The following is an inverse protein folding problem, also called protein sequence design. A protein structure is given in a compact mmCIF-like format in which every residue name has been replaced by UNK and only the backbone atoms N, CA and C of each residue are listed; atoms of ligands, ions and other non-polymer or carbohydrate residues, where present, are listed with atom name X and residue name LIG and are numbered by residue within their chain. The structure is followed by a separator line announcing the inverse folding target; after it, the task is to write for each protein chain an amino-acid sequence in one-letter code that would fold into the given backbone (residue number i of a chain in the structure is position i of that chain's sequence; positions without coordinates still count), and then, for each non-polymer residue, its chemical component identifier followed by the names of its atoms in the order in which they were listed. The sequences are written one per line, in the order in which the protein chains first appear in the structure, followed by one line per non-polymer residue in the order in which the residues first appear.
data_IF_041220736290
#
_entry.id   IF_041220736290
#
_cell.length_a   1.000
_cell.length_b   1.000
_cell.length_c   1.000
_cell.angle_alpha   90.00
_cell.angle_beta   90.00
_cell.angle_gamma   90.00
#
_symmetry.space_group_name_H-M   'P 1'
#
loop_
_entity.id
_entity.type
_entity.pdbx_description
1 polymer ?
#
# COMPACT_ATOMS: atom_id res chain seq x y z
N UNK A 1 2.48 17.36 5.84
CA UNK A 1 4.41 17.49 5.43
C UNK A 1 4.62 15.94 6.24
N UNK A 2 4.40 15.83 7.17
CA UNK A 2 5.25 14.36 7.83
C UNK A 2 5.10 13.04 6.99
N UNK A 3 4.26 13.14 6.13
CA UNK A 3 3.96 11.77 5.38
C UNK A 3 4.64 12.29 3.78
N UNK A 4 5.33 12.87 3.85
CA UNK A 4 5.97 13.41 2.65
C UNK A 4 7.27 13.06 2.94
N UNK A 5 8.40 13.36 3.80
CA UNK A 5 9.55 12.56 4.51
C UNK A 5 9.47 11.54 4.47
N UNK A 6 8.13 10.73 4.87
CA UNK A 6 8.70 9.19 4.99
C UNK A 6 8.11 8.38 3.30
N UNK A 7 7.67 9.25 1.99
CA UNK A 7 8.52 8.96 1.10
C UNK A 7 9.71 9.15 0.51
N UNK A 8 10.59 10.36 0.57
CA UNK A 8 11.65 10.55 0.70
C UNK A 8 12.86 9.42 0.92
N UNK A 9 12.28 9.41 2.80
CA UNK A 9 13.02 7.91 3.30
C UNK A 9 13.31 6.23 2.01
N UNK A 10 12.01 6.20 1.37
CA UNK A 10 11.84 4.67 1.05
C UNK A 10 12.37 4.90 0.01
N UNK A 11 12.83 5.89 -1.07
CA UNK A 11 13.30 6.34 -1.98
C UNK A 11 14.84 6.64 -1.99
N UNK A 12 15.12 6.88 -0.95
CA UNK A 12 16.94 7.00 -0.57
C UNK A 12 17.39 5.98 0.33
N UNK A 13 16.67 4.90 0.81
CA UNK A 13 17.20 3.74 1.41
C UNK A 13 18.14 2.83 0.34
N UNK A 14 19.77 3.36 0.81
CA UNK A 14 20.82 2.32 0.27
C UNK A 14 20.55 1.02 -0.79
N UNK A 15 21.18 0.79 -2.01
CA UNK A 15 20.75 -0.64 -2.43
C UNK A 15 22.20 -1.53 -1.24
N UNK A 16 21.28 -2.17 -0.41
CA UNK A 16 22.12 -3.06 0.51
C UNK A 16 22.34 -4.19 -0.62
N UNK A 17 24.33 -3.52 -0.62
CA UNK A 17 25.13 -4.79 -0.78
C UNK A 17 25.13 -5.99 0.20
N UNK A 18 25.35 -7.04 -0.83
CA UNK A 18 24.98 -8.32 -0.58
C UNK A 18 25.52 -8.56 0.89
N UNK A 19 24.62 -8.89 1.91
CA UNK A 19 24.97 -9.12 2.65
C UNK A 19 24.49 -10.47 3.65
N UNK A 20 26.08 -11.40 3.13
CA UNK A 20 26.21 -12.70 3.46
C UNK A 20 25.58 -13.36 5.24
N UNK A 21 24.70 -14.09 5.03
CA UNK A 21 24.18 -14.33 6.80
C UNK A 21 23.05 -13.68 7.04
N UNK A 22 21.89 -13.47 6.00
CA UNK A 22 20.34 -13.27 6.30
C UNK A 22 19.72 -14.29 5.68
N UNK A 23 19.52 -14.98 7.17
CA UNK A 23 18.45 -16.04 7.23
C UNK A 23 17.27 -15.84 6.44
N UNK A 24 16.30 -16.97 5.56
CA UNK A 24 15.38 -15.97 5.31
C UNK A 24 14.08 -16.36 5.96
N UNK A 25 13.49 -15.56 5.97
CA UNK A 25 11.79 -16.09 7.17
C UNK A 25 11.71 -17.25 7.27
N UNK A 26 11.26 -17.09 8.60
CA UNK A 26 11.00 -18.72 9.34
C UNK A 26 9.59 -19.13 8.76
N UNK A 27 9.65 -19.73 7.70
CA UNK A 27 8.07 -20.27 7.30
C UNK A 27 7.71 -21.30 7.71
N UNK A 28 6.88 -21.85 8.29
CA UNK A 28 6.11 -22.57 8.95
C UNK A 28 6.88 -24.30 7.83
N UNK A 29 7.27 -25.36 8.86
CA UNK A 29 8.30 -26.28 8.91
C UNK A 29 7.62 -27.45 7.30
N UNK A 30 7.02 -26.77 6.39
CA UNK A 30 6.88 -27.74 5.33
C UNK A 30 7.72 -28.86 4.68
N UNK A 31 7.84 -30.16 4.74
CA UNK A 31 8.54 -30.86 3.85
C UNK A 31 8.03 -30.52 2.75
N UNK A 32 8.39 -29.64 1.83
CA UNK A 32 8.24 -29.13 0.40
C UNK A 32 8.57 -30.56 -0.73
N UNK A 33 7.54 -31.11 -1.15
CA UNK A 33 7.93 -32.55 -1.65
C UNK A 33 8.22 -33.77 -0.50
N UNK A 34 8.46 -33.83 0.16
CA UNK A 34 8.86 -33.82 1.19
C UNK A 34 7.82 -35.47 1.58
N UNK A 35 8.05 -36.69 1.35
CA UNK A 35 7.19 -38.14 1.39
C UNK A 35 6.73 -38.10 3.01
N UNK A 36 5.86 -37.80 3.50
CA UNK A 36 5.32 -37.63 4.96
C UNK A 36 5.90 -39.67 5.14
N UNK A 37 6.24 -40.11 6.52
CA UNK A 37 6.60 -41.65 6.31
C UNK A 37 5.54 -42.11 6.66
N UNK A 38 5.93 -43.41 5.65
CA UNK A 38 4.22 -44.58 5.44
C UNK A 38 3.97 -44.85 7.16
N UNK A 39 2.60 -44.75 7.30
CA UNK A 39 2.10 -45.12 8.41
C UNK A 39 2.32 -46.50 9.73
N UNK A 40 3.36 -45.84 10.15
CA UNK A 40 4.09 -46.75 11.15
C UNK A 40 3.27 -46.64 12.65
N UNK A 41 2.41 -47.63 13.44
CA UNK A 41 2.22 -47.51 14.84
C UNK A 41 3.07 -46.20 15.43
N UNK A 42 2.31 -45.47 16.06
CA UNK A 42 3.03 -44.02 16.29
C UNK A 42 3.01 -44.26 18.12
N UNK A 43 5.00 -44.58 18.44
CA UNK A 43 5.01 -44.39 19.56
C UNK A 43 5.20 -43.33 20.24
N UNK A 44 4.69 -43.40 21.62
CA UNK A 44 4.80 -41.77 22.43
C UNK A 44 6.40 -41.43 22.78
N UNK A 45 6.81 -40.78 22.21
CA UNK A 45 8.37 -40.58 22.48
C UNK A 45 8.84 -39.97 23.68
N UNK A 46 9.79 -40.83 23.38
CA UNK A 46 10.69 -41.02 25.26
C UNK A 46 10.79 -39.45 26.17
N UNK A 47 10.90 -38.43 25.18
CA UNK A 47 10.60 -36.99 25.85
C UNK A 47 9.54 -36.84 26.69
N UNK A 48 7.83 -37.28 26.36
CA UNK A 48 7.05 -37.15 26.80
C UNK A 48 6.73 -37.27 28.50
N UNK A 49 6.72 -36.34 28.86
CA UNK A 49 6.86 -36.47 30.30
C UNK A 49 5.36 -36.23 31.42
N UNK A 50 4.29 -36.05 29.78
CA UNK A 50 2.90 -36.06 30.53
C UNK A 50 1.87 -35.52 29.06
N UNK A 51 0.74 -35.75 29.64
CA UNK A 51 -0.47 -35.67 28.14
C UNK A 51 -1.84 -34.06 29.26
N UNK A 52 -1.83 -33.36 28.38
CA UNK A 52 -3.27 -32.90 28.28
C UNK A 52 -4.67 -33.23 27.39
N UNK A 53 -5.31 -33.69 27.50
CA UNK A 53 -6.62 -33.99 26.93
C UNK A 53 -7.37 -32.76 26.16
N UNK A 54 -8.40 -32.86 25.16
CA UNK A 54 -9.34 -32.18 24.99
C UNK A 54 -10.23 -32.51 24.34
N UNK A 55 -11.33 -32.05 24.30
CA UNK A 55 -12.74 -33.09 23.50
C UNK A 55 -12.28 -33.77 21.87
N UNK A 56 -11.20 -32.95 21.40
CA UNK A 56 -10.39 -33.00 19.93
C UNK A 56 -9.18 -32.86 19.42
N UNK A 57 -8.51 -32.79 20.82
CA UNK A 57 -6.88 -32.74 20.86
C UNK A 57 -6.19 -33.97 21.82
N UNK A 58 -5.31 -34.41 21.47
CA UNK A 58 -4.38 -34.81 22.70
C UNK A 58 -2.62 -33.98 22.50
N UNK A 59 -2.34 -33.32 23.86
CA UNK A 59 -1.06 -32.91 24.08
C UNK A 59 -0.18 -33.39 24.20
N UNK A 60 0.58 -33.67 23.93
CA UNK A 60 2.31 -34.56 24.64
C UNK A 60 2.66 -33.66 24.74
N UNK A 61 3.45 -33.73 26.24
CA UNK A 61 4.59 -32.61 26.17
C UNK A 61 5.93 -33.21 26.90
N UNK A 62 6.95 -32.44 26.87
CA UNK A 62 7.95 -32.65 27.68
C UNK A 62 7.91 -31.77 28.61
N UNK A 63 8.81 -32.34 29.85
CA UNK A 63 8.82 -31.32 31.19
C UNK A 63 8.90 -29.91 31.22
N UNK A 64 9.97 -29.28 30.08
CA UNK A 64 9.59 -27.93 30.10
C UNK A 64 8.58 -27.22 29.20
N UNK A 65 7.95 -28.48 28.37
CA UNK A 65 6.70 -27.65 27.49
C UNK A 65 5.11 -27.52 28.47
N UNK A 66 5.55 -28.28 29.92
CA UNK A 66 4.08 -28.68 30.01
C UNK A 66 3.05 -27.18 30.16
N UNK A 67 3.99 -25.89 30.78
CA UNK A 67 3.19 -24.52 30.97
C UNK A 67 2.37 -24.06 29.59
N UNK A 68 3.31 -24.33 28.51
CA UNK A 68 2.93 -23.79 27.15
C UNK A 68 1.53 -24.93 26.70
N UNK A 69 1.79 -26.14 27.10
CA UNK A 69 0.60 -27.20 26.72
C UNK A 69 -0.74 -26.98 27.43
N UNK A 70 -0.43 -26.87 28.86
CA UNK A 70 -1.74 -26.49 29.28
C UNK A 70 -1.85 -25.12 28.76
N UNK A 71 -1.80 -24.30 28.56
CA UNK A 71 -1.91 -22.78 28.13
C UNK A 71 -2.16 -22.93 26.51
N UNK A 72 -2.13 -23.86 25.65
CA UNK A 72 -2.75 -24.77 24.56
C UNK A 72 -4.42 -25.33 24.92
N UNK A 73 -4.03 -26.20 25.75
CA UNK A 73 -5.57 -26.40 26.08
C UNK A 73 -6.60 -25.44 26.02
N UNK A 74 -6.37 -24.38 26.44
CA UNK A 74 -7.53 -23.44 27.36
C UNK A 74 -8.02 -23.44 26.10
N UNK A 75 -7.62 -23.01 24.37
CA UNK A 75 -7.91 -22.57 23.55
C UNK A 75 -8.20 -22.92 22.10
N UNK A 76 -7.70 -24.07 21.96
CA UNK A 76 -7.12 -25.12 21.09
C UNK A 76 -8.13 -25.28 20.40
N UNK A 77 -9.23 -25.77 21.07
CA UNK A 77 -11.19 -26.32 20.27
C UNK A 77 -11.46 -25.33 19.48
N UNK A 78 -11.40 -23.71 20.13
CA UNK A 78 -12.12 -22.71 19.68
C UNK A 78 -11.26 -22.52 18.01
N UNK A 79 -9.59 -22.55 18.37
CA UNK A 79 -8.97 -22.74 16.96
C UNK A 79 -9.21 -23.85 15.62
N UNK A 80 -9.84 -25.02 16.41
CA UNK A 80 -10.54 -25.69 15.66
C UNK A 80 -12.31 -25.02 15.25
N UNK A 81 -12.85 -24.74 15.95
CA UNK A 81 -13.84 -24.34 15.57
C UNK A 81 -14.29 -22.79 14.68
N UNK A 82 -12.80 -22.24 14.35
CA UNK A 82 -12.79 -21.15 13.44
C UNK A 82 -12.03 -21.70 12.16
N UNK A 83 -12.11 -23.28 12.30
CA UNK A 83 -11.81 -23.92 10.92
C UNK A 83 -13.40 -24.39 10.55
N UNK A 84 -13.91 -24.96 11.44
CA UNK A 84 -15.27 -25.24 11.04
C UNK A 84 -16.15 -24.67 10.29
N UNK A 85 -15.76 -22.97 11.13
CA UNK A 85 -16.80 -21.99 10.69
C UNK A 85 -16.20 -21.51 9.09
N UNK A 86 -15.15 -22.08 8.51
CA UNK A 86 -14.67 -21.59 6.94
C UNK A 86 -14.35 -22.76 6.14
N UNK A 87 -14.59 -23.79 6.51
CA UNK A 87 -14.79 -24.98 5.70
C UNK A 87 -15.60 -25.74 5.68
N UNK A 88 -16.72 -25.10 6.53
CA UNK A 88 -18.56 -25.78 6.84
C UNK A 88 -18.19 -27.58 7.45
N UNK A 89 -16.96 -28.08 7.26
CA UNK A 89 -16.90 -29.25 7.98
C UNK A 89 -15.98 -29.53 8.97
N UNK A 90 -16.06 -30.46 10.12
CA UNK A 90 -14.96 -30.64 10.86
C UNK A 90 -14.46 -32.37 10.66
N UNK A 91 -13.09 -32.04 10.94
CA UNK A 91 -11.87 -33.13 10.42
C UNK A 91 -12.00 -34.59 11.11
N UNK A 92 -12.02 -36.18 10.80
CA UNK A 92 -12.11 -37.75 11.91
C UNK A 92 -10.91 -36.88 12.82
N UNK A 93 -11.68 -37.07 14.27
CA UNK A 93 -10.99 -37.95 15.08
C UNK A 93 -10.15 -36.81 16.13
N UNK A 94 -9.42 -37.37 16.94
CA UNK A 94 -8.39 -36.69 17.70
C UNK A 94 -6.93 -36.34 17.42
N UNK A 95 -6.50 -34.31 17.22
CA UNK A 95 -5.31 -34.26 16.59
C UNK A 95 -3.97 -34.35 17.59
N UNK A 96 -3.16 -34.99 17.36
CA UNK A 96 -2.43 -34.78 18.88
C UNK A 96 -0.98 -34.08 18.06
N UNK A 97 -1.21 -33.34 18.90
CA UNK A 97 -0.19 -31.89 19.13
C UNK A 97 1.70 -32.57 20.17
N UNK A 98 2.49 -32.44 19.48
CA UNK A 98 3.89 -32.75 20.44
C UNK A 98 4.73 -31.42 20.16
N UNK A 99 4.75 -31.58 21.41
CA UNK A 99 5.53 -29.98 22.61
C UNK A 99 6.85 -30.43 23.33
N UNK A 100 7.87 -29.81 22.38
CA UNK A 100 9.39 -30.06 22.84
C UNK A 100 9.40 -28.27 23.27
N UNK A 101 10.71 -28.50 23.80
CA UNK A 101 11.42 -26.55 24.36
C UNK A 101 12.76 -26.78 23.25
N UNK A 102 12.70 -26.16 22.76
CA UNK A 102 14.11 -26.28 21.79
C UNK A 102 14.43 -27.14 20.63
N UNK A 103 14.82 -27.11 19.85
CA UNK A 103 15.51 -28.03 18.90
C UNK A 103 15.53 -29.45 19.06
N UNK A 104 16.38 -29.60 20.02
CA UNK A 104 16.44 -31.16 20.05
C UNK A 104 15.64 -32.00 20.94
N UNK A 105 14.40 -30.86 22.02
CA UNK A 105 13.28 -31.78 22.37
C UNK A 105 12.26 -31.71 20.84
N UNK A 106 12.20 -30.43 19.93
CA UNK A 106 11.15 -30.97 19.23
C UNK A 106 11.88 -31.97 18.09
N UNK A 107 13.31 -31.93 17.59
CA UNK A 107 13.40 -33.13 16.71
C UNK A 107 12.98 -34.55 17.52
N UNK A 108 13.45 -34.85 18.64
CA UNK A 108 13.23 -35.44 19.92
C UNK A 108 11.59 -35.90 19.34
N UNK A 109 10.64 -35.24 19.74
CA UNK A 109 9.38 -35.37 19.26
C UNK A 109 8.55 -35.85 17.97
N UNK A 110 9.58 -35.66 17.11
CA UNK A 110 9.10 -36.13 15.84
C UNK A 110 8.49 -37.57 15.43
N UNK A 111 8.11 -37.83 14.05
CA UNK A 111 7.84 -39.15 13.78
C UNK A 111 9.20 -39.76 13.16
N UNK A 112 9.50 -41.40 13.52
CA UNK A 112 10.81 -41.53 13.13
C UNK A 112 10.51 -42.02 11.38
N UNK A 113 12.25 -41.03 10.95
CA UNK A 113 11.81 -40.78 9.55
C UNK A 113 11.30 -39.73 9.12
N UNK A 114 10.73 -38.74 9.68
CA UNK A 114 9.99 -37.54 9.61
C UNK A 114 10.32 -36.67 10.45
N UNK A 115 11.93 -36.47 10.43
CA UNK A 115 12.77 -35.46 10.75
C UNK A 115 12.28 -33.77 10.62
N UNK A 116 12.16 -33.18 10.97
CA UNK A 116 11.99 -31.76 10.62
C UNK A 116 12.86 -30.90 10.74
N UNK A 117 13.20 -30.28 9.13
CA UNK A 117 14.17 -29.69 8.21
C UNK A 117 14.20 -28.50 9.02
N UNK A 118 16.50 -27.96 9.47
CA UNK A 118 17.16 -27.81 10.18
C UNK A 118 16.25 -25.95 10.59
N UNK A 119 15.82 -25.61 9.81
CA UNK A 119 15.47 -23.94 9.89
C UNK A 119 13.38 -24.52 10.37
N UNK A 120 12.72 -25.53 10.43
CA UNK A 120 11.40 -25.92 10.37
C UNK A 120 11.57 -25.39 12.37
N UNK A 121 10.45 -24.76 12.67
CA UNK A 121 9.84 -24.53 14.07
C UNK A 121 8.36 -25.06 14.52
N UNK A 122 8.27 -25.71 13.26
CA UNK A 122 6.96 -26.68 13.56
C UNK A 122 7.06 -27.48 12.40
N UNK A 123 6.08 -28.19 12.10
CA UNK A 123 5.79 -29.48 11.38
C UNK A 123 4.16 -30.15 10.95
N UNK A 124 3.38 -30.32 10.53
CA UNK A 124 2.09 -31.27 9.96
C UNK A 124 3.00 -32.55 9.80
N UNK A 125 2.15 -33.56 10.50
CA UNK A 125 2.12 -34.99 9.63
C UNK A 125 0.30 -35.40 9.04
N UNK A 126 -0.10 -34.61 8.30
CA UNK A 126 -1.37 -34.72 7.84
C UNK A 126 -2.28 -35.70 7.80
N UNK A 127 -1.19 -37.20 7.33
CA UNK A 127 -2.18 -38.47 7.64
C UNK A 127 -2.22 -38.81 8.67
N UNK A 128 -0.93 -38.77 9.68
CA UNK A 128 -1.03 -39.21 11.00
C UNK A 128 -1.31 -37.88 12.09
N UNK A 129 -2.27 -37.13 11.69
CA UNK A 129 -3.03 -36.14 12.24
C UNK A 129 -2.20 -35.61 13.47
N UNK A 130 -0.86 -35.75 13.49
CA UNK A 130 0.17 -35.10 14.41
C UNK A 130 0.55 -33.78 14.05
N UNK A 131 0.75 -32.66 15.13
CA UNK A 131 1.72 -31.66 14.63
C UNK A 131 2.77 -31.32 15.93
N UNK A 132 3.94 -31.27 15.03
CA UNK A 132 5.01 -31.07 16.13
C UNK A 132 5.35 -29.36 16.08
N UNK A 133 5.50 -29.38 17.53
CA UNK A 133 5.44 -27.63 17.76
C UNK A 133 6.94 -27.75 18.92
N UNK A 134 7.46 -26.15 18.32
CA UNK A 134 8.69 -25.85 19.46
C UNK A 134 7.75 -25.04 20.18
N UNK A 135 7.44 -25.33 21.84
CA UNK A 135 7.23 -24.84 22.40
C UNK A 135 7.45 -23.49 22.75
N UNK A 136 8.64 -22.77 22.62
CA UNK A 136 9.11 -21.64 22.91
C UNK A 136 8.26 -20.62 21.51
N UNK A 137 7.78 -20.87 20.51
CA UNK A 137 6.77 -19.90 19.87
C UNK A 137 5.57 -19.70 20.18
N UNK A 138 5.06 -20.78 20.81
CA UNK A 138 3.10 -20.67 21.39
C UNK A 138 3.32 -19.05 22.68
N UNK A 139 4.77 -18.98 22.87
CA UNK A 139 5.13 -17.07 23.68
C UNK A 139 4.28 -16.05 23.02
N UNK A 140 4.27 -15.81 21.78
CA UNK A 140 4.24 -15.11 20.96
C UNK A 140 2.86 -15.09 19.67
N UNK A 141 2.53 -14.14 18.95
CA UNK A 141 1.71 -13.83 18.12
C UNK A 141 2.15 -14.85 16.79
N UNK A 142 3.56 -14.89 16.60
CA UNK A 142 4.01 -16.27 15.74
C UNK A 142 3.59 -17.43 15.95
N UNK A 143 3.32 -18.09 17.38
CA UNK A 143 3.56 -19.12 17.30
C UNK A 143 1.96 -19.55 17.29
N UNK A 144 0.50 -18.65 17.39
CA UNK A 144 -0.24 -18.87 16.86
C UNK A 144 -1.07 -18.61 15.72
N UNK A 145 -0.04 -17.88 14.81
CA UNK A 145 0.17 -18.30 13.54
C UNK A 145 0.63 -19.23 12.99
N UNK A 146 1.75 -19.95 13.41
CA UNK A 146 2.43 -21.33 12.71
C UNK A 146 1.30 -22.60 13.81
N UNK A 147 1.05 -22.25 14.65
CA UNK A 147 0.06 -23.65 14.81
C UNK A 147 -1.32 -23.32 14.06
N UNK A 148 -1.95 -22.33 13.67
CA UNK A 148 -2.70 -22.11 12.83
C UNK A 148 -3.03 -22.77 11.41
N UNK A 149 -1.48 -22.51 10.78
CA UNK A 149 -0.83 -23.05 9.37
C UNK A 149 -0.70 -23.90 9.43
N UNK A 150 0.10 -24.96 10.39
CA UNK A 150 -0.32 -26.22 10.52
C UNK A 150 -1.48 -27.35 10.70
N UNK A 151 -1.92 -26.71 11.68
CA UNK A 151 -3.56 -27.05 11.28
C UNK A 151 -4.29 -26.95 10.58
N UNK A 152 -4.22 -25.95 9.57
CA UNK A 152 -4.67 -25.88 8.01
C UNK A 152 -4.46 -27.44 7.10
N UNK A 153 -3.18 -27.73 7.15
CA UNK A 153 -2.79 -29.49 6.42
C UNK A 153 -3.13 -30.36 7.13
N UNK A 154 -3.37 -30.65 8.20
CA UNK A 154 -3.80 -31.21 8.89
C UNK A 154 -5.28 -31.60 9.30
N UNK A 155 -5.98 -30.67 8.81
CA UNK A 155 -7.53 -30.31 8.72
C UNK A 155 -7.70 -31.02 7.24
N UNK A 156 -7.10 -29.94 5.73
CA UNK A 156 -7.04 -30.47 4.97
C UNK A 156 -7.06 -32.36 4.40
N UNK A 157 -5.53 -32.66 5.02
CA UNK A 157 -5.11 -33.91 4.89
C UNK A 157 -6.01 -35.34 5.49
N UNK A 158 -7.01 -34.68 6.16
CA UNK A 158 -8.26 -35.73 7.23
C UNK A 158 -9.53 -35.31 6.22
N UNK A 159 -9.56 -34.42 5.37
CA UNK A 159 -10.77 -34.14 4.83
C UNK A 159 -10.88 -34.39 3.19
N UNK A 160 -9.82 -34.68 2.76
CA UNK A 160 -9.44 -35.19 1.18
C UNK A 160 -7.93 -35.44 0.99
N UNK A 161 -7.25 -36.47 0.23
CA UNK A 161 -6.26 -36.71 -0.08
C UNK A 161 -5.96 -35.89 -1.00
N UNK A 162 -6.31 -35.28 -1.65
CA UNK A 162 -5.18 -34.46 -2.72
C UNK A 162 -6.47 -32.97 -3.03
N UNK A 163 -5.38 -31.79 -2.66
CA UNK A 163 -5.94 -30.86 -2.47
C UNK A 163 -4.79 -29.62 -3.74
N UNK A 164 -5.49 -29.05 -4.02
CA UNK A 164 -4.22 -27.70 -4.99
C UNK A 164 -3.51 -27.43 -4.41
N UNK A 165 -2.15 -27.00 -4.54
CA UNK A 165 -0.94 -26.81 -3.44
C UNK A 165 -1.98 -24.66 -2.79
N UNK A 166 -1.84 -24.31 -4.19
CA UNK A 166 -2.65 -22.70 -3.59
C UNK A 166 -4.12 -23.21 -2.51
N UNK A 167 -4.78 -23.96 -2.53
CA UNK A 167 -5.62 -24.31 -1.81
C UNK A 167 -5.62 -24.22 -0.26
N UNK A 168 -3.82 -25.30 -0.08
CA UNK A 168 -4.07 -25.72 0.88
C UNK A 168 -2.83 -24.44 1.47
N UNK A 169 -1.99 -23.88 0.79
CA UNK A 169 -1.59 -23.00 1.54
C UNK A 169 -2.02 -21.42 1.81
N UNK A 170 -3.11 -21.72 0.77
CA UNK A 170 -4.06 -20.30 0.70
C UNK A 170 -4.92 -20.01 1.78
N UNK A 171 -5.56 -21.22 2.20
CA UNK A 171 -6.29 -21.70 3.62
C UNK A 171 -5.36 -21.45 4.39
N UNK A 172 -4.26 -22.37 5.17
CA UNK A 172 -3.13 -22.03 5.57
C UNK A 172 -2.78 -20.47 6.06
N UNK A 173 -2.66 -19.45 5.29
CA UNK A 173 -2.35 -18.44 5.11
C UNK A 173 -3.56 -17.17 5.29
N UNK A 174 -4.71 -17.48 4.96
CA UNK A 174 -6.12 -16.80 5.29
C UNK A 174 -6.23 -16.93 6.72
N UNK A 175 -6.17 -17.98 7.42
CA UNK A 175 -6.54 -18.49 8.46
C UNK A 175 -5.13 -18.02 10.25
N UNK A 176 -4.98 -17.80 9.47
CA UNK A 176 -3.74 -17.20 10.75
C UNK A 176 -3.88 -15.43 10.27
N UNK A 177 -4.49 -15.07 9.45
CA UNK A 177 -4.76 -13.43 9.26
C UNK A 177 -3.55 -12.74 9.03
N UNK A 178 -2.71 -13.24 7.89
CA UNK A 178 -1.63 -13.21 6.99
C UNK A 178 -1.71 -12.42 5.66
N UNK A 179 -3.03 -12.58 4.97
CA UNK A 179 -3.78 -12.33 4.43
C UNK A 179 -4.16 -10.44 4.59
N UNK A 180 -4.00 -9.77 5.87
CA UNK A 180 -4.15 -8.33 6.34
C UNK A 180 -2.10 -7.99 6.34
N UNK A 181 -1.22 -9.10 6.08
CA UNK A 181 0.44 -8.44 6.08
C UNK A 181 0.71 -7.53 5.16
N UNK A 182 1.07 -6.57 5.48
CA UNK A 182 1.61 -5.97 4.82
C UNK A 182 2.91 -6.17 3.49
N UNK A 183 3.41 -7.04 3.63
CA UNK A 183 4.25 -7.63 2.72
C UNK A 183 3.34 -8.88 1.81
N UNK A 184 1.81 -9.62 1.86
CA UNK A 184 1.46 -9.72 1.25
C UNK A 184 0.28 -8.16 0.27
N UNK A 185 0.27 -7.52 1.05
CA UNK A 185 -0.46 -6.27 0.18
C UNK A 185 0.56 -5.63 -0.78
N UNK A 186 1.42 -5.90 -0.26
CA UNK A 186 2.99 -5.00 -1.46
C UNK A 186 3.09 -5.75 -2.86
N UNK A 187 3.30 -7.18 -1.99
CA UNK A 187 3.11 -8.23 -3.61
C UNK A 187 2.01 -8.41 -4.26
N UNK A 188 0.99 -8.27 -3.77
CA UNK A 188 -0.57 -8.01 -4.92
C UNK A 188 -0.07 -6.70 -5.34
N UNK A 189 -0.07 -5.56 -4.65
CA UNK A 189 0.25 -4.15 -5.03
C UNK A 189 0.83 -4.14 -6.36
N UNK A 190 2.46 -4.95 -6.35
CA UNK A 190 3.29 -5.29 -7.11
C UNK A 190 2.57 -6.05 -8.42
N UNK A 191 2.40 -6.95 -8.06
CA UNK A 191 1.86 -7.90 -9.01
C UNK A 191 0.87 -7.30 -10.03
N UNK A 192 -0.54 -6.85 -9.15
CA UNK A 192 -1.61 -5.94 -10.12
C UNK A 192 -1.14 -4.46 -11.06
N UNK A 193 -0.01 -4.24 -10.61
CA UNK A 193 0.78 -2.94 -11.10
C UNK A 193 1.75 -3.68 -12.27
N UNK A 194 1.86 -4.86 -12.19
CA UNK A 194 3.33 -5.42 -13.15
C UNK A 194 2.24 -6.29 -13.91
N UNK A 195 1.36 -6.98 -13.57
CA UNK A 195 -0.13 -7.51 -14.34
C UNK A 195 0.86 -8.84 -14.24
N UNK A 196 1.53 -9.43 -13.74
CA UNK A 196 1.84 -10.49 -13.02
C UNK A 196 1.18 -11.68 -12.06
N UNK A 197 -0.24 -11.36 -12.05
CA UNK A 197 -1.01 -12.35 -10.58
C UNK A 197 -1.19 -13.81 -11.77
N UNK A 198 -0.29 -14.91 -11.39
CA UNK A 198 -0.65 -15.99 -11.81
C UNK A 198 -2.24 -16.73 -12.29
N UNK A 199 -2.20 -17.65 -12.75
CA UNK A 199 -3.35 -18.42 -12.92
C UNK A 199 -2.97 -19.51 -11.38
N UNK A 200 -4.56 -19.79 -11.03
CA UNK A 200 -4.17 -20.71 -9.61
C UNK A 200 -4.26 -22.36 -10.37
N UNK A 201 -4.95 -22.56 -11.95
CA UNK A 201 -4.09 -23.53 -12.43
C UNK A 201 -2.91 -24.15 -12.47
N UNK A 202 -1.83 -23.13 -12.60
CA UNK A 202 -0.58 -22.41 -12.33
C UNK A 202 0.15 -23.32 -11.23
N UNK A 203 -0.08 -23.27 -9.78
CA UNK A 203 -0.68 -22.94 -8.83
C UNK A 203 -1.06 -24.30 -8.25
N UNK A 204 -1.06 -25.34 -9.11
CA UNK A 204 -1.98 -26.24 -8.02
C UNK A 204 -1.04 -27.16 -7.65
N UNK A 205 -0.06 -27.82 -8.62
CA UNK A 205 0.99 -28.44 -8.20
C UNK A 205 2.35 -27.95 -8.13
N UNK A 206 2.47 -26.84 -9.65
CA UNK A 206 4.40 -26.12 -9.40
C UNK A 206 3.91 -25.33 -8.70
N UNK A 207 5.08 -24.25 -8.52
CA UNK A 207 5.27 -23.58 -7.73
C UNK A 207 6.74 -23.06 -8.26
N UNK A 208 6.59 -21.25 -8.31
CA UNK A 208 7.88 -20.46 -8.92
C UNK A 208 9.26 -20.68 -7.63
N UNK A 209 10.54 -20.97 -8.28
CA UNK A 209 11.43 -20.91 -7.51
C UNK A 209 12.05 -19.43 -6.81
N UNK A 210 11.59 -18.19 -6.97
CA UNK A 210 11.49 -16.95 -6.96
C UNK A 210 11.19 -16.27 -5.78
N UNK A 211 11.82 -16.14 -4.61
CA UNK A 211 11.37 -15.48 -3.56
C UNK A 211 10.70 -14.44 -3.25
N UNK A 212 10.76 -13.44 -4.26
CA UNK A 212 9.37 -12.38 -4.82
C UNK A 212 8.22 -13.13 -5.25
N UNK A 213 8.15 -14.08 -5.67
CA UNK A 213 7.15 -15.21 -6.34
C UNK A 213 6.47 -15.78 -5.45
N UNK A 214 7.31 -16.50 -4.76
CA UNK A 214 6.42 -17.55 -3.61
C UNK A 214 5.85 -17.04 -2.71
N UNK A 215 6.32 -15.40 -2.63
CA UNK A 215 5.83 -14.21 -1.71
C UNK A 215 4.48 -14.11 -2.35
N UNK A 216 4.35 -13.75 -3.62
CA UNK A 216 3.18 -13.37 -4.16
C UNK A 216 2.45 -14.68 -4.35
N UNK A 217 2.93 -15.57 -4.85
CA UNK A 217 1.99 -16.70 -5.15
C UNK A 217 1.52 -17.17 -3.19
N UNK A 218 2.28 -17.01 -2.24
CA UNK A 218 0.97 -17.21 -1.08
C UNK A 218 0.30 -16.04 -0.61
N UNK A 219 0.45 -15.04 -0.76
CA UNK A 219 -0.38 -13.60 -1.31
C UNK A 219 -1.77 -14.08 -1.76
N UNK A 220 -1.42 -14.50 -3.04
CA UNK A 220 -2.52 -14.47 -3.92
C UNK A 220 -3.53 -15.75 -3.35
N UNK A 221 -2.96 -16.80 -3.14
CA UNK A 221 -3.53 -17.72 -2.84
C UNK A 221 -4.37 -17.36 -1.34
N UNK A 222 -3.91 -16.81 -0.60
CA UNK A 222 -4.57 -16.22 0.78
C UNK A 222 -5.84 -15.24 0.35
N UNK A 223 -5.44 -14.20 -0.40
CA UNK A 223 -6.45 -13.36 -0.62
C UNK A 223 -7.89 -13.84 -1.88
N UNK A 224 -7.50 -15.15 -2.33
CA UNK A 224 -8.45 -15.93 -3.29
C UNK A 224 -9.17 -16.97 -2.13
N UNK A 225 -8.32 -17.82 -1.61
CA UNK A 225 -9.58 -18.52 -0.67
C UNK A 225 -10.15 -17.82 0.41
N UNK A 226 -9.58 -16.70 0.80
CA UNK A 226 -10.77 -16.06 1.90
C UNK A 226 -11.67 -14.98 1.30
N UNK A 227 -11.48 -14.52 -0.16
CA UNK A 227 -12.85 -14.48 -1.04
C UNK A 227 -14.07 -15.37 -1.41
N UNK A 228 -13.51 -16.64 -1.67
CA UNK A 228 -14.17 -17.57 -2.22
C UNK A 228 -14.80 -18.12 -0.76
N UNK A 229 -14.05 -17.75 0.07
CA UNK A 229 -14.50 -18.87 1.64
C UNK A 229 -15.71 -17.43 1.94
N UNK A 230 -15.40 -16.25 1.90
CA UNK A 230 -16.57 -14.86 1.91
C UNK A 230 -17.94 -14.75 1.39
N UNK A 231 -17.63 -15.52 0.10
CA UNK A 231 -18.47 -15.43 -1.09
C UNK A 231 -19.65 -16.94 -1.24
N UNK A 232 -18.76 -17.86 -0.66
CA UNK A 232 -19.36 -19.44 -0.86
C UNK A 232 -20.29 -19.34 0.35
N UNK A 233 -19.34 -19.15 1.29
CA UNK A 233 -19.78 -19.18 2.66
C UNK A 233 -19.57 -20.66 3.39
N UNK A 234 -20.54 -21.21 4.78
CA UNK A 234 -19.61 -22.34 5.27
C UNK A 234 -20.37 -23.39 4.50
N UNK A 235 -21.58 -23.61 3.97
CA UNK A 235 -22.25 -24.29 3.37
C UNK A 235 -21.95 -24.81 2.28
N UNK A 236 -21.06 -23.44 0.77
CA UNK A 236 -20.60 -23.76 -0.11
C UNK A 236 -19.04 -24.29 -0.45
N UNK A 237 -18.19 -24.14 0.73
CA UNK A 237 -16.97 -24.71 1.08
C UNK A 237 -16.87 -25.81 1.44
N UNK A 238 -18.82 -26.32 2.36
CA UNK A 238 -19.02 -27.68 2.94
C UNK A 238 -19.31 -28.81 1.73
N UNK A 239 -19.49 -28.00 0.96
CA UNK A 239 -19.73 -28.94 -0.64
C UNK A 239 -18.43 -29.02 -1.30
N UNK A 240 -17.43 -28.19 -1.38
CA UNK A 240 -15.78 -28.16 -1.95
C UNK A 240 -15.41 -29.79 -1.18
N UNK A 241 -15.66 -29.54 0.20
CA UNK A 241 -14.91 -30.26 0.92
C UNK A 241 -15.41 -32.28 0.47
N UNK A 242 -16.74 -32.04 0.39
CA UNK A 242 -17.57 -33.55 0.24
C UNK A 242 -17.61 -34.00 -0.82
N UNK A 243 -17.30 -33.34 -2.17
CA UNK A 243 -16.87 -33.39 -3.40
C UNK A 243 -15.13 -33.54 -3.88
N UNK A 244 -14.26 -32.91 -3.18
CA UNK A 244 -12.90 -33.07 -3.21
C UNK A 244 -12.77 -34.44 -2.21
N UNK A 245 -13.46 -35.20 -1.26
CA UNK A 245 -13.59 -36.29 -0.37
C UNK A 245 -13.83 -37.48 -1.63
N UNK A 246 -14.19 -37.02 -2.48
CA UNK A 246 -15.14 -38.59 -3.24
C UNK A 246 -13.98 -38.84 -4.03
N UNK A 247 -12.50 -38.36 -4.14
CA UNK A 247 -11.19 -38.71 -4.69
C UNK A 247 -11.44 -38.39 -6.30
N UNK A 248 -12.73 -36.87 -6.76
CA UNK A 248 -12.46 -36.79 -8.21
C UNK A 248 -11.24 -35.52 -8.30
N UNK A 249 -11.39 -34.62 -9.39
CA UNK A 249 -10.16 -33.98 -9.58
C UNK A 249 -11.23 -32.69 -9.53
N UNK A 250 -10.00 -31.70 -8.41
CA UNK A 250 -10.48 -30.46 -8.11
C UNK A 250 -11.41 -29.75 -8.53
N UNK A 251 -11.27 -29.70 -9.96
CA UNK A 251 -11.86 -28.74 -10.65
C UNK A 251 -13.16 -29.24 -11.28
N UNK A 252 -13.76 -30.27 -10.97
CA UNK A 252 -15.07 -31.04 -11.10
C UNK A 252 -15.48 -30.94 -9.96
N UNK A 253 -14.93 -31.43 -9.15
CA UNK A 253 -15.41 -30.85 -7.09
C UNK A 253 -15.75 -29.44 -7.16
N UNK A 254 -15.02 -28.62 -7.67
CA UNK A 254 -15.35 -26.83 -7.49
C UNK A 254 -16.59 -26.52 -8.34
N UNK A 255 -16.65 -27.13 -9.74
CA UNK A 255 -17.63 -27.01 -10.71
C UNK A 255 -18.88 -27.61 -10.00
N UNK A 256 -18.97 -28.42 -9.30
CA UNK A 256 -20.18 -29.21 -9.06
C UNK A 256 -20.70 -28.29 -7.11
N UNK A 257 -19.73 -27.79 -6.72
CA UNK A 257 -20.24 -27.47 -5.01
C UNK A 257 -20.44 -25.69 -5.30
N UNK A 258 -19.91 -25.09 -5.99
CA UNK A 258 -20.37 -23.96 -6.47
C UNK A 258 -21.13 -23.29 -7.77
N UNK A 259 -21.33 -24.54 -8.73
CA UNK A 259 -22.20 -24.40 -9.81
C UNK A 259 -21.08 -23.40 -10.76
N UNK A 260 -20.16 -23.14 -10.59
CA UNK A 260 -19.13 -22.34 -11.61
C UNK A 260 -17.84 -22.85 -11.34
N UNK A 261 -16.97 -22.62 -12.75
CA UNK A 261 -15.84 -23.41 -12.89
C UNK A 261 -14.30 -21.95 -12.06
N UNK A 262 -13.58 -23.01 -11.66
CA UNK A 262 -12.09 -22.30 -11.00
C UNK A 262 -11.80 -21.00 -12.14
N UNK A 263 -12.04 -21.01 -13.12
CA UNK A 263 -11.32 -19.74 -14.33
C UNK A 263 -12.30 -18.61 -13.94
N UNK A 264 -13.79 -18.91 -14.18
CA UNK A 264 -14.96 -17.94 -13.92
C UNK A 264 -14.41 -17.48 -12.60
N UNK A 265 -14.51 -18.06 -11.62
CA UNK A 265 -14.30 -17.29 -10.23
C UNK A 265 -12.57 -16.78 -9.76
N UNK A 266 -11.93 -17.08 -10.73
CA UNK A 266 -10.59 -16.28 -10.50
C UNK A 266 -10.72 -14.89 -11.43
N UNK A 267 -11.93 -15.26 -12.57
CA UNK A 267 -11.56 -13.82 -13.41
C UNK A 267 -12.35 -13.06 -12.47
N UNK A 268 -13.89 -13.07 -12.08
CA UNK A 268 -14.63 -12.18 -11.17
C UNK A 268 -13.39 -11.75 -9.79
N UNK A 269 -13.09 -12.42 -9.41
CA UNK A 269 -11.84 -11.87 -7.94
C UNK A 269 -10.59 -10.98 -8.92
N UNK A 270 -10.45 -11.31 -10.03
CA UNK A 270 -9.40 -10.36 -10.77
C UNK A 270 -9.85 -9.12 -11.32
N UNK A 271 -11.02 -8.70 -11.79
CA UNK A 271 -11.70 -7.67 -11.59
C UNK A 271 -11.68 -6.64 -10.85
N UNK A 272 -11.96 -7.55 -9.48
CA UNK A 272 -11.96 -6.86 -8.18
C UNK A 272 -10.67 -6.50 -7.62
N UNK A 273 -9.59 -6.84 -7.93
CA UNK A 273 -7.95 -6.97 -7.47
C UNK A 273 -7.53 -5.23 -8.10
N UNK A 274 -8.08 -4.63 -9.07
CA UNK A 274 -7.50 -3.10 -9.65
C UNK A 274 -7.93 -1.99 -8.31
N UNK A 275 -9.46 -2.27 -8.13
CA UNK A 275 -10.16 -1.51 -7.38
C UNK A 275 -9.43 -1.48 -5.69
N UNK A 276 -8.78 -3.19 -4.98
CA UNK A 276 -8.52 -3.35 -4.20
C UNK A 276 -7.17 -2.71 -3.55
N UNK A 277 -6.54 -3.19 -4.76
CA UNK A 277 -5.04 -3.30 -5.28
C UNK A 277 -3.82 -2.26 -5.59
N UNK A 278 -4.98 -1.57 -6.74
CA UNK A 278 -4.98 -0.62 -8.02
C UNK A 278 -5.09 0.59 -7.68
N UNK A 279 -5.24 1.27 -6.56
CA UNK A 279 -5.85 2.85 -6.58
C UNK A 279 -4.58 3.63 -6.47
N UNK A 280 -3.17 3.39 -5.90
CA UNK A 280 -2.19 4.19 -5.98
C UNK A 280 -2.10 4.74 -7.42
N UNK A 281 -2.44 4.24 -8.80
CA UNK A 281 -1.82 5.07 -9.87
C UNK A 281 -2.76 6.50 -9.83
N UNK A 282 -4.04 6.54 -9.43
CA UNK A 282 -4.16 7.98 -8.98
C UNK A 282 -3.07 9.42 -8.19
N UNK A 283 -2.30 8.74 -7.39
CA UNK A 283 -1.24 9.25 -6.37
C UNK A 283 0.31 9.27 -7.43
N UNK A 284 0.44 8.13 -7.69
CA UNK A 284 1.83 8.17 -8.40
C UNK A 284 2.02 8.32 -9.98
N UNK A 285 1.05 8.71 -10.30
CA UNK A 285 0.75 9.29 -11.66
C UNK A 285 1.17 11.03 -11.78
N UNK A 286 2.46 10.71 -12.06
CA UNK A 286 3.67 12.04 -11.73
C UNK A 286 2.65 13.34 -12.67
N UNK A 287 1.97 13.04 -13.94
CA UNK A 287 1.18 13.98 -14.73
C UNK A 287 0.21 14.27 -13.66
N UNK A 288 -0.61 13.83 -13.16
CA UNK A 288 -1.63 14.11 -12.11
C UNK A 288 -1.28 15.12 -11.03
N UNK A 289 -0.23 14.97 -10.23
CA UNK A 289 0.76 15.87 -9.58
C UNK A 289 1.23 16.78 -10.24
N UNK A 290 1.80 16.90 -11.49
CA UNK A 290 2.01 18.13 -12.13
C UNK A 290 0.58 18.72 -12.51
N UNK A 291 -0.31 18.38 -12.90
CA UNK A 291 -1.18 18.61 -13.13
C UNK A 291 -1.84 19.59 -12.05
N UNK A 292 -2.26 18.94 -10.44
CA UNK A 292 -2.06 19.93 -9.58
C UNK A 292 -1.19 20.89 -8.91
N UNK A 293 -0.09 21.17 -9.16
CA UNK A 293 0.99 21.70 -9.17
C UNK A 293 0.89 23.05 -9.97
N UNK A 294 0.54 22.53 -11.70
CA UNK A 294 0.07 23.32 -12.23
C UNK A 294 -1.14 24.52 -12.57
N UNK A 295 -2.42 23.52 -11.65
CA UNK A 295 -3.96 24.11 -11.26
C UNK A 295 -3.69 25.30 -9.94
N UNK A 296 -2.82 24.75 -9.29
CA UNK A 296 -2.66 25.27 -7.91
C UNK A 296 -1.49 26.84 -8.27
N UNK A 297 -0.68 26.47 -9.11
CA UNK A 297 0.15 27.92 -9.21
C UNK A 297 -0.82 29.18 -10.56
N UNK A 298 -1.33 28.22 -11.27
CA UNK A 298 -2.86 29.14 -11.95
C UNK A 298 -3.80 29.69 -11.09
N UNK A 299 -4.11 29.21 -10.22
CA UNK A 299 -5.26 29.87 -9.03
C UNK A 299 -4.01 30.73 -8.63
N UNK A 300 -2.71 30.29 -7.67
CA UNK A 300 -2.19 31.21 -7.21
C UNK A 300 -1.79 32.57 -7.82
N UNK A 301 -1.50 33.11 -9.17
CA UNK A 301 -0.81 33.51 -10.27
C UNK A 301 -2.90 34.14 -10.41
N UNK A 302 -3.63 33.61 -10.66
CA UNK A 302 -4.66 34.71 -10.79
C UNK A 302 -5.72 35.15 -9.33
N UNK A 303 -5.36 34.62 -8.50
CA UNK A 303 -5.22 35.13 -7.27
C UNK A 303 -4.41 36.53 -6.48
N UNK A 304 -3.34 36.54 -7.24
CA UNK A 304 -2.41 37.39 -7.06
C UNK A 304 -2.43 38.28 -7.96
N UNK A 305 -2.98 38.17 -9.39
CA UNK A 305 -3.20 39.06 -9.91
C UNK A 305 -4.15 40.26 -9.44
N UNK A 306 -5.40 39.33 -9.38
CA UNK A 306 -6.60 40.12 -8.73
C UNK A 306 -6.55 41.13 -7.57
N UNK A 307 -5.17 40.84 -6.69
CA UNK A 307 -5.37 41.30 -5.42
C UNK A 307 -3.70 42.45 -5.88
N UNK A 308 -3.19 42.38 -7.14
CA UNK A 308 -2.93 43.39 -7.55
C UNK A 308 -3.91 44.57 -8.50
N UNK A 309 -4.24 44.06 -8.86
CA UNK A 309 -5.80 45.35 -9.76
C UNK A 309 -6.43 45.95 -8.52
N UNK A 310 -6.36 44.98 -7.28
CA UNK A 310 -7.45 45.79 -5.87
C UNK A 310 -6.49 46.87 -5.61
N UNK A 311 -5.14 46.56 -5.59
CA UNK A 311 -4.72 47.88 -4.63
C UNK A 311 -3.88 48.75 -5.58
N UNK A 312 -3.54 48.32 -7.20
CA UNK A 312 -3.95 49.33 -7.52
C UNK A 312 -5.36 50.65 -7.71
N UNK A 313 -6.07 50.00 -7.75
CA UNK A 313 -7.38 50.74 -7.51
C UNK A 313 -7.56 51.69 -6.05
N UNK A 314 -6.88 50.96 -5.03
CA UNK A 314 -6.96 51.40 -3.89
C UNK A 314 -6.12 52.61 -3.53
N UNK A 315 -4.71 52.53 -4.37
CA UNK A 315 -3.75 53.79 -4.71
C UNK A 315 -4.66 54.86 -5.40
N UNK A 316 -4.42 54.21 -6.90
CA UNK A 316 -5.91 55.32 -7.84
C UNK A 316 -6.97 56.29 -7.16
N UNK A 317 -7.66 55.35 -6.43
CA UNK A 317 -8.59 55.95 -5.64
C UNK A 317 -8.10 57.09 -4.63
N UNK A 318 -6.83 57.06 -3.92
CA UNK A 318 -6.32 57.93 -2.57
C UNK A 318 -6.06 58.86 -3.28
N UNK A 319 -4.61 58.80 -4.10
CA UNK A 319 -4.38 60.08 -5.14
C UNK A 319 -5.74 60.53 -5.58
N UNK A 320 -6.50 60.42 -6.18
CA UNK A 320 -7.72 60.84 -6.31
C UNK A 320 -8.60 61.91 -5.46
N UNK A 321 -8.27 61.14 -4.39
CA UNK A 321 -9.01 62.22 -3.37
C UNK A 321 -8.55 62.96 -2.60
N UNK A 322 -6.51 62.63 -2.89
CA UNK A 322 -5.78 63.46 -2.29
C UNK A 322 -5.60 65.01 -3.67
N UNK A 323 -6.02 64.92 -4.41
CA UNK A 323 -6.05 65.50 -5.55
C UNK A 323 -7.19 66.58 -5.73
N UNK A 324 -8.14 65.89 -5.27
CA UNK A 324 -9.91 66.25 -4.30
C UNK A 324 -9.26 67.43 -3.94
N UNK A 325 -8.68 67.31 -2.74
CA UNK A 325 -9.15 67.95 -1.45
C UNK A 325 -8.02 69.23 -1.68
N UNK A 326 -6.69 68.68 -2.14
CA UNK A 326 -5.82 70.20 -2.57
C UNK A 326 -6.36 71.18 -3.75
N UNK A 327 -7.23 70.42 -4.38
CA UNK A 327 -8.30 71.53 -5.14
C UNK A 327 -9.16 72.47 -4.39
N UNK A 328 -9.71 71.43 -3.39
CA UNK A 328 -10.82 72.69 -2.59
C UNK A 328 -9.95 73.30 -1.33
N UNK A 329 -8.76 73.08 -0.71
CA UNK A 329 -7.80 73.86 -0.33
C UNK A 329 -7.57 75.01 -0.98
N UNK A 330 -7.17 74.75 -2.26
CA UNK A 330 -6.63 75.96 -3.30
C UNK A 330 -7.71 76.92 -3.68
N UNK A 331 -8.90 76.41 -4.05
CA UNK A 331 -10.24 77.26 -4.18
C UNK A 331 -10.88 77.62 -3.38
N UNK A 332 -10.72 77.36 -1.65
CA UNK A 332 -10.62 77.88 -0.56
C UNK A 332 -9.41 79.37 -0.38
N UNK A 333 -8.59 78.67 -0.47
CA UNK A 333 -7.43 80.40 -0.39
C UNK A 333 -7.44 81.14 -1.62
N UNK A 334 -8.07 81.04 -3.03
CA UNK A 334 -8.42 81.56 -3.80
C UNK A 334 -9.72 82.75 -3.51
N UNK A 335 -10.53 81.99 -2.60
CA UNK A 335 -11.88 82.68 -2.32
C UNK A 335 -11.34 83.69 -1.26
N UNK A 336 -10.62 83.47 -0.48
CA UNK A 336 -10.01 84.29 0.95
C UNK A 336 -9.34 85.59 -0.37
N UNK A 337 -8.41 85.30 -1.02
CA UNK A 337 -7.53 86.12 -1.71
C UNK A 337 -8.61 87.31 -2.52
N UNK A 338 -9.52 86.31 -2.85
CA UNK A 338 -10.76 87.39 -4.13
C UNK A 338 -11.60 87.98 -2.82
N UNK A 339 -11.79 87.83 -1.66
CA UNK A 339 -12.77 88.55 -0.32
C UNK A 339 -11.37 89.48 0.28
N UNK A 340 -10.58 89.26 -0.20
CA UNK A 340 -9.46 90.17 0.17
C UNK A 340 -9.35 91.49 -0.74
N UNK A 341 -9.27 91.41 -2.05
CA UNK A 341 -9.84 92.47 -3.17
C UNK A 341 -10.55 92.76 -3.41
N UNK A 342 -11.65 92.49 -2.66
CA UNK A 342 -13.14 93.52 -2.88
C UNK A 342 -13.53 94.31 -1.96
N UNK A 343 -12.72 94.75 -1.11
CA UNK A 343 -12.90 95.98 0.03
C UNK A 343 -12.27 97.36 -0.94
N UNK A 344 -13.15 98.10 -0.97
CA UNK A 344 -13.70 99.07 -1.62
C UNK A 344 -12.56 100.35 -1.66
N UNK A 345 -11.98 100.42 -3.06
CA UNK A 345 -11.87 101.84 -3.50
C UNK A 345 -12.72 102.80 -3.92
N UNK A 346 -12.45 104.24 -3.58
CA UNK A 346 -13.95 104.71 -4.07
C UNK A 346 -13.58 105.46 -5.48
N UNK A 347 -14.88 105.33 -6.09
CA UNK A 347 -15.14 105.63 -7.74
C UNK A 347 -14.75 107.07 -8.27
N UNK A 348 -13.65 106.47 -9.32
CA UNK A 348 -13.87 107.79 -10.12
C UNK A 348 -14.22 107.89 -11.66
N UNK A 349 -15.13 108.03 -12.03
CA UNK A 349 -15.13 107.76 -13.53
C UNK A 349 -14.57 109.01 -14.13
N UNK A 350 -14.16 108.72 -15.64
CA UNK A 350 -14.22 109.38 -16.60
C UNK A 350 -14.05 108.35 -17.77
N UNK A 351 -14.69 109.14 -18.94
CA UNK A 351 -14.87 108.63 -20.54
C UNK A 351 -13.41 108.61 -21.34
N UNK A 352 -13.50 107.37 -22.29
CA UNK A 352 -12.43 106.88 -23.02
C UNK A 352 -11.70 108.21 -24.06
N UNK A 353 -10.64 107.23 -24.91
CA UNK A 353 -9.80 108.19 -26.75
C UNK A 353 -9.15 106.72 -27.21
N UNK A 354 -8.61 106.94 -28.16
CA UNK A 354 -8.52 105.93 -29.54
C UNK A 354 -6.81 105.83 -29.44
N UNK A 355 -6.59 104.64 -30.13
CA UNK A 355 -5.42 104.65 -31.33
C UNK A 355 -4.02 104.86 -30.75
N UNK A 356 -3.05 103.62 -31.14
CA UNK A 356 -1.91 103.35 -32.03
C UNK A 356 -1.02 102.11 -31.70
N UNK A 357 -1.30 101.24 -32.73
CA UNK A 357 -0.19 101.34 -33.41
C UNK A 357 1.25 101.13 -33.60
N UNK A 358 1.74 100.21 -33.96
CA UNK A 358 3.23 99.75 -33.87
C UNK A 358 3.44 97.98 -33.20
N UNK A 359 3.53 97.38 -33.66
CA UNK A 359 4.65 97.02 -35.07
C UNK A 359 6.39 96.96 -34.14
N UNK A 360 6.53 95.65 -33.96
CA UNK A 360 7.71 94.71 -34.79
C UNK A 360 7.15 93.40 -34.21
N UNK A 361 7.93 92.16 -34.84
CA UNK A 361 8.61 91.25 -35.02
C UNK A 361 10.19 91.29 -35.60
N UNK A 362 11.34 90.76 -35.16
CA UNK A 362 11.67 89.53 -36.06
C UNK A 362 12.27 88.68 -35.17
N UNK A 363 12.49 88.11 -35.91
CA UNK A 363 12.74 86.16 -36.19
C UNK A 363 14.20 85.71 -35.37
N UNK A 364 14.53 84.44 -34.84
CA UNK A 364 15.79 84.43 -33.75
C UNK A 364 16.62 83.35 -33.88
N UNK A 365 16.25 82.51 -34.91
CA UNK A 365 17.08 81.15 -34.72
C UNK A 365 16.85 79.92 -33.71
N UNK A 366 17.31 78.85 -34.00
CA UNK A 366 17.28 77.31 -33.68
C UNK A 366 18.64 76.65 -33.74
N UNK A 367 18.81 75.98 -32.56
CA UNK A 367 19.77 75.12 -32.16
C UNK A 367 19.47 73.97 -31.07
N UNK A 368 19.79 72.86 -31.75
CA UNK A 368 20.40 71.99 -32.62
C UNK A 368 21.49 70.96 -32.60
N UNK A 369 21.17 70.00 -31.37
CA UNK A 369 21.81 68.76 -31.51
C UNK A 369 21.50 67.06 -31.72
N UNK A 370 22.20 66.79 -32.30
CA UNK A 370 22.40 65.26 -32.68
C UNK A 370 23.15 64.65 -31.22
N UNK A 371 23.12 63.28 -31.50
CA UNK A 371 23.51 62.23 -32.11
C UNK A 371 24.03 61.02 -31.44
N UNK A 372 23.57 59.56 -31.46
CA UNK A 372 22.29 58.77 -31.60
C UNK A 372 22.20 57.50 -30.99
N UNK A 373 21.19 56.63 -30.85
CA UNK A 373 21.37 55.49 -30.47
C UNK A 373 22.20 54.17 -30.76
N UNK A 374 21.95 52.81 -29.77
CA UNK A 374 22.82 51.80 -29.96
C UNK A 374 21.70 50.57 -29.96
N UNK A 375 21.34 49.75 -30.87
CA UNK A 375 20.59 48.15 -30.70
C UNK A 375 21.36 47.38 -31.34
N UNK A 376 20.86 46.23 -30.97
CA UNK A 376 20.90 45.16 -31.86
C UNK A 376 22.74 44.52 -31.23
N UNK A 377 23.10 43.31 -31.05
CA UNK A 377 22.91 41.86 -32.21
C UNK A 377 22.96 40.42 -30.85
N UNK A 378 22.19 39.63 -31.61
CA UNK A 378 22.04 38.49 -31.20
C UNK A 378 23.34 37.13 -31.43
N UNK A 379 23.81 36.88 -30.42
CA UNK A 379 24.59 35.23 -30.88
C UNK A 379 24.37 34.43 -30.51
N UNK A 380 24.54 33.01 -30.76
CA UNK A 380 24.32 31.75 -30.24
C UNK A 380 25.12 30.86 -30.26
N UNK A 381 24.89 29.51 -29.33
CA UNK A 381 25.73 28.58 -29.34
C UNK A 381 25.47 28.03 -27.33
N UNK A 382 26.09 27.69 -26.87
CA UNK A 382 26.49 25.87 -27.53
C UNK A 382 25.81 24.71 -27.15
N UNK A 383 25.69 23.32 -27.82
CA UNK A 383 24.70 22.30 -27.38
C UNK A 383 26.39 21.04 -27.30
N UNK A 384 25.72 20.73 -25.95
CA UNK A 384 26.59 19.53 -25.75
C UNK A 384 25.76 18.01 -25.26
N UNK A 385 26.46 16.84 -25.38
CA UNK A 385 25.56 15.74 -25.62
C UNK A 385 25.13 14.85 -24.11
N UNK A 386 23.57 13.88 -24.21
CA UNK A 386 23.67 13.12 -23.02
C UNK A 386 24.21 11.90 -23.49
N UNK A 387 25.23 11.11 -22.50
CA UNK A 387 25.15 9.70 -22.86
C UNK A 387 24.46 8.43 -22.91
N UNK A 388 24.42 7.20 -23.64
CA UNK A 388 23.82 6.36 -23.95
C UNK A 388 23.85 4.82 -22.98
N UNK A 389 22.37 4.57 -22.86
CA UNK A 389 22.56 3.14 -22.26
C UNK A 389 23.63 2.17 -22.85
N UNK A 390 23.65 0.93 -21.54
CA UNK A 390 24.51 -0.29 -22.20
C UNK A 390 23.27 -1.57 -23.14
N UNK A 391 23.35 -2.16 -23.56
CA UNK A 391 23.17 -3.41 -23.76
C UNK A 391 23.96 -4.40 -23.62
N UNK A 392 23.24 -5.82 -23.02
CA UNK A 392 23.65 -7.04 -22.65
C UNK A 392 23.33 -8.37 -23.06
N UNK A 393 23.20 -9.36 -23.59
CA UNK A 393 22.67 -10.65 -23.72
C UNK A 393 22.17 -11.03 -22.80
#
# INVERSE_FOLDING_TARGET
MRHLLLFLLLLLSPRVGAQEGMSPPQVPGHANGGVEPALVPTPIPALVSGTVETPRFRILYSTRAEGAARQLATHIESVRDAFVSVLGRDWPGTTEIRMGVGRAEFEGMALPGGEPPGWAVALAYPTHRIVLLDALTLAGPEGQVTLRHELAHVALGQLAPHWPRWFQEGLAQNLTGENLSMTHYAALFSAVAQEKVFRFEHLAEEWPDLPSDVELAYAQSAAFVGWLAARQGPEGMGRLVDEVATGQPFEQAFGKAFHSSLWVEEQAWREGLAARYGWLPLTTSTSLLWLLIIALGAAAYLRMRSLKEQRLAEMDAREAAEEAAMREELEAELALQRQALELPTDVVTLEPRQESEGSDTPEGNAVGWRETPTSDVEEDAERTPRPVKPTLH
#
